data_IF_377309863796
#
_entry.id   IF_377309863796
#
_cell.length_a   1.000
_cell.length_b   1.000
_cell.length_c   1.000
_cell.angle_alpha   90.00
_cell.angle_beta   90.00
_cell.angle_gamma   90.00
#
_symmetry.space_group_name_H-M   'P 1'
#
loop_
_entity.id
_entity.type
_entity.pdbx_description
1 polymer ?
#
# COMPACT_ATOMS: atom_id res chain seq x y z
N UNK A 1 -9.96 2.30 20.41
CA UNK A 1 -11.02 3.06 19.36
C UNK A 1 -12.16 2.47 20.13
N UNK A 2 -12.76 3.66 20.39
CA UNK A 2 -14.39 3.53 21.07
C UNK A 2 -15.63 2.77 20.23
N UNK A 3 -16.05 1.78 20.29
CA UNK A 3 -17.28 1.62 19.73
C UNK A 3 -18.31 2.81 18.78
N UNK A 4 -17.89 2.25 17.38
CA UNK A 4 -18.57 3.46 16.67
C UNK A 4 -17.50 4.15 15.75
N UNK A 5 -16.14 4.47 16.19
CA UNK A 5 -15.50 5.03 15.70
C UNK A 5 -14.50 4.62 14.39
N UNK A 6 -14.51 3.09 14.15
CA UNK A 6 -14.04 2.49 12.88
C UNK A 6 -14.32 3.53 11.45
N UNK A 7 -15.54 3.47 11.20
CA UNK A 7 -15.47 4.35 9.56
C UNK A 7 -14.76 5.35 9.70
N UNK A 8 -14.68 6.28 10.84
CA UNK A 8 -14.08 8.04 10.88
C UNK A 8 -12.53 7.55 10.90
N UNK A 9 -12.01 6.63 11.40
CA UNK A 9 -10.80 6.39 11.62
C UNK A 9 -10.37 5.68 9.75
N UNK A 10 -11.39 4.89 9.67
CA UNK A 10 -11.04 4.58 8.13
C UNK A 10 -10.82 5.63 7.34
N UNK A 11 -11.66 6.69 7.33
CA UNK A 11 -11.59 7.23 6.62
C UNK A 11 -10.41 8.77 6.43
N UNK A 12 -9.79 8.90 7.86
CA UNK A 12 -8.63 9.37 8.53
C UNK A 12 -7.67 9.11 7.80
N UNK A 13 -7.08 7.46 7.98
CA UNK A 13 -6.01 6.73 7.48
C UNK A 13 -5.88 6.83 5.55
N UNK A 14 -7.17 7.04 5.33
CA UNK A 14 -7.11 7.05 3.62
C UNK A 14 -6.97 7.77 2.99
N UNK A 15 -7.32 9.27 3.83
CA UNK A 15 -6.94 10.74 3.61
C UNK A 15 -5.11 10.53 3.64
N UNK A 16 -4.74 10.54 5.13
CA UNK A 16 -3.51 10.35 5.58
C UNK A 16 -2.11 9.61 4.13
N UNK A 17 -3.02 8.17 3.92
CA UNK A 17 -1.77 7.68 2.77
C UNK A 17 -1.97 8.29 1.60
N UNK A 18 -3.26 8.61 1.12
CA UNK A 18 -3.55 9.42 -0.43
C UNK A 18 -2.37 10.35 -0.50
N UNK A 19 -2.14 11.62 0.84
CA UNK A 19 -1.43 12.76 0.91
C UNK A 19 0.16 12.42 0.64
N UNK A 20 0.36 10.66 1.72
CA UNK A 20 1.33 10.58 1.88
C UNK A 20 1.85 10.07 0.34
N UNK A 21 1.09 9.30 -0.30
CA UNK A 21 1.72 8.53 -1.35
C UNK A 21 1.98 9.60 -2.83
N UNK A 22 0.70 10.79 -2.68
CA UNK A 22 0.86 11.99 -3.58
C UNK A 22 2.30 12.56 -3.64
N UNK A 23 2.98 12.86 -2.23
CA UNK A 23 3.95 13.22 -2.10
C UNK A 23 4.95 12.16 -2.35
N UNK A 24 4.90 10.73 -2.10
CA UNK A 24 6.03 10.09 -2.39
C UNK A 24 6.02 9.89 -4.02
N UNK A 25 5.00 10.54 -4.82
CA UNK A 25 5.68 10.34 -6.16
C UNK A 25 5.51 11.07 -6.96
N UNK A 26 5.17 12.64 -6.35
CA UNK A 26 5.61 13.48 -7.24
C UNK A 26 7.11 13.93 -7.96
N UNK A 27 6.67 14.33 -8.71
CA UNK A 27 7.87 14.76 -9.97
C UNK A 27 9.10 15.14 -9.39
N UNK A 28 8.62 16.57 -8.63
CA UNK A 28 9.96 17.01 -7.74
C UNK A 28 10.51 16.28 -6.94
N UNK A 29 9.79 15.05 -6.10
CA UNK A 29 11.34 14.46 -5.72
C UNK A 29 11.65 13.17 -5.95
N UNK A 30 11.35 13.03 -7.76
CA UNK A 30 12.01 12.72 -8.73
C UNK A 30 12.98 13.14 -9.02
N UNK A 31 12.69 14.08 -9.66
CA UNK A 31 14.07 15.51 -10.29
C UNK A 31 14.97 15.60 -8.54
N UNK A 32 14.66 15.81 -7.36
CA UNK A 32 15.51 15.48 -6.22
C UNK A 32 16.72 14.49 -6.23
N UNK A 33 15.81 13.38 -6.46
CA UNK A 33 16.56 12.11 -6.30
C UNK A 33 17.62 12.25 -7.43
N UNK A 34 17.02 12.31 -8.32
CA UNK A 34 18.03 12.36 -9.20
C UNK A 34 19.18 13.16 -9.46
N UNK A 35 19.05 14.42 -9.22
CA UNK A 35 19.94 15.78 -8.57
C UNK A 35 21.58 15.34 -7.49
N UNK A 36 20.57 14.09 -6.69
CA UNK A 36 21.54 13.37 -5.54
C UNK A 36 22.44 12.62 -5.85
N UNK A 37 22.14 11.87 -7.39
CA UNK A 37 23.21 10.96 -7.71
C UNK A 37 24.31 11.28 -7.61
N UNK A 38 25.28 11.79 -8.07
CA UNK A 38 26.22 11.68 -7.95
C UNK A 38 26.72 12.02 -6.18
N UNK A 39 26.29 12.75 -5.57
CA UNK A 39 26.25 12.85 -4.07
C UNK A 39 26.30 11.04 -3.57
N UNK A 40 25.38 10.22 -3.95
CA UNK A 40 25.01 9.14 -3.72
C UNK A 40 26.42 7.85 -3.71
N UNK A 41 27.17 8.78 -5.35
CA UNK A 41 28.10 7.45 -5.69
C UNK A 41 29.41 8.01 -4.95
N UNK A 42 29.58 9.08 -4.26
CA UNK A 42 30.65 9.67 -4.01
C UNK A 42 31.02 9.42 -2.13
N UNK A 43 29.78 9.61 -1.48
CA UNK A 43 29.22 8.86 -0.58
C UNK A 43 29.90 7.44 0.23
N UNK A 44 30.49 6.83 1.21
CA UNK A 44 30.86 5.73 1.61
C UNK A 44 29.17 4.91 1.34
N UNK A 45 28.89 3.66 0.70
CA UNK A 45 28.21 3.25 0.55
C UNK A 45 27.37 3.10 1.66
N UNK A 46 27.47 2.45 3.15
CA UNK A 46 26.70 2.64 4.59
C UNK A 46 26.51 3.72 5.00
N UNK A 47 27.25 4.79 4.98
CA UNK A 47 27.20 6.08 5.44
C UNK A 47 25.43 6.25 5.04
N UNK A 48 24.66 7.28 6.72
CA UNK A 48 23.54 7.15 6.70
C UNK A 48 22.69 7.96 5.14
N UNK A 49 23.57 9.09 4.78
CA UNK A 49 23.26 9.86 3.61
C UNK A 49 22.98 8.81 2.35
N UNK A 50 23.85 8.21 2.28
CA UNK A 50 24.32 7.31 1.08
C UNK A 50 23.18 6.52 0.86
N UNK A 51 22.90 6.04 2.20
CA UNK A 51 21.96 5.07 2.54
C UNK A 51 20.14 5.44 2.71
N UNK A 52 20.14 6.47 2.80
CA UNK A 52 19.12 7.65 2.67
C UNK A 52 18.33 7.77 1.12
N UNK A 53 19.47 8.50 0.65
CA UNK A 53 18.91 8.44 -0.93
C UNK A 53 18.87 7.23 -1.88
N UNK A 54 19.56 6.20 -1.56
CA UNK A 54 19.47 5.16 -2.56
C UNK A 54 17.96 4.35 -1.86
N UNK A 55 17.42 4.25 -0.66
CA UNK A 55 16.23 3.58 -0.21
C UNK A 55 15.41 4.70 -0.67
N UNK A 56 15.33 5.69 -0.25
CA UNK A 56 14.41 6.81 -1.23
C UNK A 56 13.82 6.66 -2.27
N UNK A 57 15.16 6.84 -3.37
CA UNK A 57 14.86 6.07 -4.46
C UNK A 57 14.29 5.26 -5.15
N UNK A 58 14.54 4.05 -4.00
CA UNK A 58 13.98 2.43 -4.51
C UNK A 58 12.59 2.98 -4.09
N UNK A 59 12.06 3.12 -2.74
CA UNK A 59 10.85 3.48 -2.76
C UNK A 59 9.94 4.39 -3.70
N UNK A 60 10.70 5.98 -4.44
CA UNK A 60 9.92 6.61 -5.20
C UNK A 60 10.01 6.00 -6.30
N UNK A 61 10.82 4.92 -7.08
CA UNK A 61 11.04 4.21 -7.87
C UNK A 61 9.69 3.13 -8.30
N UNK A 62 9.47 2.40 -7.01
CA UNK A 62 8.38 1.39 -6.66
C UNK A 62 6.80 2.08 -7.06
N UNK A 63 7.38 3.34 -5.57
CA UNK A 63 5.57 3.71 -5.80
C UNK A 63 5.45 4.49 -7.44
N UNK A 64 6.22 4.92 -8.14
CA UNK A 64 5.77 5.18 -9.19
C UNK A 64 5.17 4.13 -10.55
N UNK A 65 5.62 2.71 -10.20
CA UNK A 65 5.46 2.07 -11.36
C UNK A 65 4.09 1.49 -10.85
N UNK A 66 3.08 1.78 -9.99
CA UNK A 66 1.62 1.18 -9.96
C UNK A 66 0.97 2.31 -10.31
N UNK A 67 -0.15 2.20 -10.93
CA UNK A 67 -0.80 2.94 -11.37
C UNK A 67 -2.11 3.31 -10.30
N UNK A 68 -2.22 4.36 -9.75
CA UNK A 68 -3.21 5.30 -8.95
C UNK A 68 -4.52 4.85 -8.73
N UNK A 69 -5.36 4.53 -10.38
CA UNK A 69 -6.42 3.40 -10.42
C UNK A 69 -6.51 1.67 -9.84
N UNK A 70 -5.39 1.19 -9.88
CA UNK A 70 -4.59 -0.19 -9.91
C UNK A 70 -4.76 -0.21 -8.02
N UNK A 71 -4.04 1.19 -7.58
CA UNK A 71 -3.98 0.85 -6.20
C UNK A 71 -5.38 1.35 -5.66
N UNK A 72 -6.11 2.27 -6.03
CA UNK A 72 -7.93 2.37 -5.99
C UNK A 72 -8.45 1.55 -5.76
N UNK A 73 -8.30 0.34 -6.76
CA UNK A 73 -9.30 -0.74 -6.78
C UNK A 73 -9.02 -1.50 -5.77
N UNK A 74 -7.21 -1.92 -5.52
CA UNK A 74 -7.02 -3.00 -4.04
C UNK A 74 -7.35 -2.37 -3.05
N UNK A 75 -7.19 -1.16 -2.80
CA UNK A 75 -7.79 -0.74 -1.65
C UNK A 75 -9.82 -0.94 -1.06
N UNK A 76 -10.25 -0.28 -1.99
CA UNK A 76 -11.62 -0.69 -2.39
C UNK A 76 -12.23 -2.10 -1.84
N UNK A 77 -11.34 -2.88 -2.72
CA UNK A 77 -11.29 -4.42 -2.45
C UNK A 77 -11.16 -5.19 -1.18
N UNK A 78 -9.63 -4.79 -0.49
CA UNK A 78 -9.45 -4.81 0.92
C UNK A 78 -10.36 -4.60 1.77
N UNK A 79 -10.86 -2.91 1.60
CA UNK A 79 -11.83 -2.38 2.73
C UNK A 79 -13.48 -3.69 2.84
N UNK A 80 -13.58 -3.90 1.45
CA UNK A 80 -14.71 -4.94 1.34
C UNK A 80 -14.18 -6.41 1.81
N UNK A 81 -13.46 -6.93 1.62
CA UNK A 81 -12.43 -8.28 2.18
C UNK A 81 -12.63 -7.88 3.73
N UNK A 82 -12.45 -7.23 4.45
CA UNK A 82 -12.08 -6.46 5.73
C UNK A 82 -13.58 -6.79 6.22
N UNK A 83 -14.54 -5.49 5.83
CA UNK A 83 -16.03 -5.84 6.21
C UNK A 83 -17.02 -7.22 6.50
N UNK A 84 -16.14 -7.79 5.09
CA UNK A 84 -17.46 -9.25 4.88
C UNK A 84 -16.26 -10.52 5.78
N UNK A 85 -15.26 -10.37 6.45
CA UNK A 85 -14.60 -10.64 7.51
C UNK A 85 -14.92 -10.69 8.78
N UNK A 86 -15.35 -9.49 8.86
CA UNK A 86 -15.28 -8.75 10.25
C UNK A 86 -16.62 -9.57 10.25
N UNK A 87 -18.14 -9.37 9.55
CA UNK A 87 -19.35 -9.74 9.43
C UNK A 87 -19.28 -11.36 9.90
N UNK A 88 -18.47 -11.95 9.12
CA UNK A 88 -18.85 -13.41 9.07
C UNK A 88 -18.21 -14.35 10.19
N UNK A 89 -17.57 -12.89 10.81
CA UNK A 89 -16.58 -13.85 12.07
C UNK A 89 -17.39 -13.23 13.29
N UNK A 90 -18.49 -12.22 13.16
CA UNK A 90 -19.37 -11.64 14.19
C UNK A 90 -20.59 -13.40 14.82
N UNK A 91 -21.31 -13.22 12.54
CA UNK A 91 -22.19 -14.35 12.98
C UNK A 91 -22.15 -15.69 13.08
N UNK A 92 -20.57 -16.35 13.02
CA UNK A 92 -20.45 -17.78 12.64
C UNK A 92 -19.68 -18.09 13.86
N UNK A 93 -20.77 -19.42 14.44
CA UNK A 93 -19.76 -19.86 15.57
C UNK A 93 -19.05 -21.38 14.77
N UNK A 94 -19.29 -21.47 13.82
CA UNK A 94 -18.16 -22.29 12.97
C UNK A 94 -17.35 -22.10 11.82
N UNK A 95 -15.87 -22.04 12.44
CA UNK A 95 -14.65 -21.67 11.08
C UNK A 95 -14.99 -21.92 9.38
N UNK A 96 -15.66 -22.78 9.40
CA UNK A 96 -15.99 -23.45 8.31
C UNK A 96 -17.17 -22.60 7.03
N UNK A 97 -17.71 -22.06 7.71
CA UNK A 97 -18.99 -21.12 7.17
C UNK A 97 -18.32 -19.30 7.12
N UNK A 98 -17.28 -19.20 8.29
CA UNK A 98 -16.80 -18.10 7.99
C UNK A 98 -15.72 -18.29 6.69
N UNK A 99 -15.33 -18.93 6.00
CA UNK A 99 -13.97 -19.34 5.64
C UNK A 99 -15.27 -19.26 4.11
N UNK A 100 -16.09 -20.28 3.79
CA UNK A 100 -17.29 -20.06 2.82
C UNK A 100 -17.31 -18.12 2.12
N UNK A 101 -17.56 -17.88 2.84
CA UNK A 101 -18.14 -16.62 3.14
C UNK A 101 -17.26 -15.59 2.80
N UNK A 102 -15.71 -15.57 2.90
CA UNK A 102 -14.75 -15.08 2.64
C UNK A 102 -13.83 -15.01 1.33
N UNK A 103 -14.16 -16.79 1.28
CA UNK A 103 -13.37 -17.44 0.13
C UNK A 103 -13.31 -16.63 -1.48
N UNK A 104 -14.41 -15.92 -1.95
CA UNK A 104 -14.20 -15.14 -3.15
C UNK A 104 -13.41 -13.98 -3.11
N UNK A 105 -13.43 -13.30 -1.52
CA UNK A 105 -12.81 -12.10 -1.72
C UNK A 105 -11.52 -12.45 -1.40
N UNK A 106 -10.70 -13.61 -0.85
CA UNK A 106 -9.57 -13.86 -0.61
C UNK A 106 -8.93 -14.24 -2.12
N UNK A 107 -9.83 -14.66 -3.02
CA UNK A 107 -9.54 -15.60 -4.28
C UNK A 107 -8.95 -14.40 -5.29
N UNK A 108 -9.84 -13.17 -4.95
CA UNK A 108 -9.78 -11.78 -5.67
C UNK A 108 -8.50 -11.29 -4.97
N UNK A 109 -8.05 -11.11 -3.97
CA UNK A 109 -7.05 -10.68 -3.25
C UNK A 109 -5.91 -11.40 -3.46
N UNK A 110 -5.82 -12.82 -3.71
CA UNK A 110 -4.58 -13.09 -4.42
C UNK A 110 -4.50 -12.66 -6.22
N UNK A 111 -5.54 -12.56 -6.96
CA UNK A 111 -5.37 -12.35 -7.80
C UNK A 111 -4.92 -10.48 -8.05
N UNK A 112 -5.36 -9.61 -7.02
CA UNK A 112 -4.79 -7.89 -7.03
C UNK A 112 -3.60 -8.31 -6.66
N UNK A 113 -3.26 -9.46 -5.74
CA UNK A 113 -1.41 -9.46 -5.40
C UNK A 113 -0.79 -9.86 -6.56
N UNK A 114 -0.76 -10.81 -7.34
CA UNK A 114 -0.11 -11.30 -8.55
C UNK A 114 -0.09 -9.90 -9.70
N UNK A 115 -0.96 -9.17 -9.98
CA UNK A 115 -1.14 -8.35 -10.64
C UNK A 115 -0.23 -7.12 -10.13
N UNK A 116 -0.34 -6.59 -8.79
CA UNK A 116 0.32 -6.04 -8.09
C UNK A 116 2.12 -6.09 -8.26
N UNK A 117 2.21 -7.64 -7.81
CA UNK A 117 3.39 -8.02 -8.23
C UNK A 117 4.15 -7.88 -9.61
N UNK A 118 3.50 -7.92 -10.56
CA UNK A 118 3.81 -7.82 -12.05
C UNK A 118 4.10 -6.29 -12.35
N UNK A 119 3.56 -5.22 -11.66
CA UNK A 119 4.36 -3.99 -11.96
C UNK A 119 5.91 -3.85 -11.79
N UNK A 120 6.37 -4.86 -10.75
CA UNK A 120 7.98 -4.76 -10.52
C UNK A 120 8.57 -5.76 -11.23
N UNK A 121 9.05 -5.64 -12.36
CA UNK A 121 9.97 -6.24 -13.47
C UNK A 121 11.22 -6.68 -12.63
#
# INVERSE_FOLDING_TARGET
MPPGGARTRAQQMATLRQIAHSKLVSPELGELLESLRSLEQDLPYDSNEASLIRVSRRQYQQAVQVPASFMATLSAHQAECYAAWAHAKAESALERKTFAIVRPYLEKTLALSQELANFFP
#
